data_IF_796759753622
#
_entry.id   IF_796759753622
#
_cell.length_a   1.000
_cell.length_b   1.000
_cell.length_c   1.000
_cell.angle_alpha   90.00
_cell.angle_beta   90.00
_cell.angle_gamma   90.00
#
_symmetry.space_group_name_H-M   'P 1'
#
loop_
_entity.id
_entity.type
_entity.pdbx_description
1 polymer ?
#
# COMPACT_ATOMS: atom_id res chain seq x y z
N UNK A 1 0.78 -11.62 7.06
CA UNK A 1 0.18 -10.59 6.37
C UNK A 1 0.46 -9.34 6.67
N UNK A 2 1.03 -8.41 5.95
CA UNK A 2 1.92 -6.51 6.55
C UNK A 2 0.14 -6.23 5.99
N UNK A 3 0.07 -5.35 7.61
CA UNK A 3 -1.03 -4.18 8.04
C UNK A 3 -0.37 -3.11 8.13
N UNK A 4 -0.57 -2.21 7.12
CA UNK A 4 -0.28 -1.01 7.19
C UNK A 4 -1.63 0.16 7.87
N UNK A 5 -1.47 0.84 9.64
CA UNK A 5 -2.48 1.47 10.13
C UNK A 5 -2.27 3.13 9.62
N UNK A 6 -3.17 3.67 8.98
CA UNK A 6 -2.92 5.03 8.37
C UNK A 6 -2.91 5.76 9.58
N UNK A 7 -2.43 7.05 9.55
CA UNK A 7 -2.47 7.89 10.78
C UNK A 7 -3.78 8.77 10.76
N UNK A 8 -4.68 8.56 9.54
CA UNK A 8 -6.04 8.96 9.23
C UNK A 8 -7.20 7.65 9.85
N UNK A 9 -6.36 7.11 10.72
CA UNK A 9 -7.18 5.67 11.42
C UNK A 9 -7.47 4.27 10.59
N UNK A 10 -7.28 4.54 9.29
CA UNK A 10 -7.78 3.29 8.19
C UNK A 10 -6.92 2.48 8.01
N UNK A 11 -7.43 1.55 7.78
CA UNK A 11 -5.95 -0.30 7.91
C UNK A 11 -6.00 -0.72 6.06
N UNK A 12 -4.78 -1.01 6.05
CA UNK A 12 -4.86 -1.37 4.80
C UNK A 12 -3.93 -3.20 5.04
N UNK A 13 -4.85 -3.83 4.50
CA UNK A 13 -4.25 -5.03 4.50
C UNK A 13 -3.72 -5.42 3.27
N UNK A 14 -2.35 -5.81 3.58
CA UNK A 14 -1.53 -6.27 1.87
C UNK A 14 -1.12 -7.88 2.03
N UNK A 15 -0.96 -8.65 0.65
CA UNK A 15 -0.62 -9.72 0.90
C UNK A 15 0.67 -10.22 0.67
N UNK A 16 1.01 -9.85 -0.72
CA UNK A 16 2.35 -9.93 -0.94
C UNK A 16 2.89 -8.99 -1.92
N UNK A 17 4.26 -8.98 -1.97
CA UNK A 17 4.88 -7.57 -2.90
C UNK A 17 4.77 -8.53 -4.07
N UNK A 18 4.62 -7.35 -5.01
CA UNK A 18 4.56 -8.00 -6.82
C UNK A 18 5.90 -7.75 -7.57
N UNK A 19 6.10 -6.39 -7.28
CA UNK A 19 7.63 -5.97 -7.69
C UNK A 19 8.56 -4.63 -7.09
N UNK A 20 9.32 -4.25 -7.38
CA UNK A 20 9.88 -2.92 -6.49
C UNK A 20 10.01 -1.95 -7.90
N UNK A 21 9.54 -0.32 -7.35
CA UNK A 21 9.88 0.50 -8.58
C UNK A 21 10.57 1.71 -7.68
N UNK A 22 11.25 2.27 -7.91
CA UNK A 22 12.68 3.32 -7.42
C UNK A 22 12.26 3.25 -5.62
N UNK A 23 12.76 1.93 -5.37
CA UNK A 23 13.07 1.73 -4.18
C UNK A 23 11.45 1.49 -3.10
N UNK A 24 10.10 1.61 -3.88
CA UNK A 24 9.33 1.21 -3.10
C UNK A 24 8.71 0.10 -3.43
N UNK A 25 8.02 -0.87 -2.73
CA UNK A 25 7.75 -2.10 -3.21
C UNK A 25 6.14 -1.82 -3.28
N UNK A 26 5.95 -2.34 -4.27
CA UNK A 26 4.69 -2.74 -5.19
C UNK A 26 3.65 -4.12 -4.42
N UNK A 27 2.89 -3.51 -3.83
CA UNK A 27 2.49 -4.52 -2.95
C UNK A 27 0.92 -4.98 -3.07
N UNK A 28 0.33 -6.21 -3.55
CA UNK A 28 -0.92 -6.74 -3.42
C UNK A 28 -2.34 -6.20 -2.49
N UNK A 29 -3.12 -5.61 -2.67
CA UNK A 29 -4.30 -5.67 -1.26
C UNK A 29 -4.22 -7.34 -0.95
N UNK A 30 -4.70 -7.61 0.31
CA UNK A 30 -5.28 -8.87 0.81
C UNK A 30 -7.20 -8.74 0.23
N UNK A 31 -6.86 -9.75 -0.34
CA UNK A 31 -8.30 -9.84 -1.23
C UNK A 31 -9.54 -9.59 -1.02
N UNK A 32 -9.98 -10.06 0.33
CA UNK A 32 -11.02 -10.28 1.01
C UNK A 32 -11.22 -9.22 2.36
N UNK A 33 -10.19 -8.82 2.41
CA UNK A 33 -9.95 -7.27 3.94
C UNK A 33 -9.64 -5.66 3.60
N UNK A 34 -9.29 -5.48 1.64
CA UNK A 34 -8.85 -4.54 1.55
C UNK A 34 -8.53 -4.07 -0.16
N UNK A 35 -10.12 -3.34 -0.70
CA UNK A 35 -9.87 -2.78 -1.96
C UNK A 35 -9.99 -1.14 -1.95
N UNK A 36 -9.44 -0.75 -2.54
CA UNK A 36 -10.06 1.07 -2.69
C UNK A 36 -10.34 1.38 -4.30
N UNK A 37 -11.32 1.67 -4.17
CA UNK A 37 -12.08 2.67 -5.30
C UNK A 37 -11.50 4.22 -5.26
N UNK A 38 -10.77 4.53 -6.29
CA UNK A 38 -10.61 6.01 -6.34
C UNK A 38 -11.67 6.78 -7.16
N UNK A 39 -12.21 8.05 -6.28
CA UNK A 39 -12.93 8.99 -7.03
C UNK A 39 -12.36 9.82 -8.01
N UNK A 40 -12.52 10.38 -9.31
CA UNK A 40 -14.31 9.92 -9.62
C UNK A 40 -14.37 9.33 -10.45
N UNK A 41 -13.66 8.56 -11.14
CA UNK A 41 -13.75 7.21 -11.97
C UNK A 41 -14.26 5.92 -11.52
N UNK A 42 -14.16 6.39 -10.10
CA UNK A 42 -14.31 4.71 -9.42
C UNK A 42 -13.68 3.75 -9.81
N UNK A 43 -12.75 3.76 -9.97
CA UNK A 43 -11.29 2.84 -10.59
C UNK A 43 -10.96 1.61 -9.48
N UNK A 44 -10.66 0.75 -9.56
CA UNK A 44 -10.98 -0.01 -8.22
C UNK A 44 -9.32 -0.42 -8.31
N UNK A 45 -8.54 -0.35 -7.71
CA UNK A 45 -7.28 -0.14 -7.49
C UNK A 45 -7.31 -1.49 -6.47
N UNK A 46 -5.39 -2.76 -7.00
CA UNK A 46 -5.73 -3.51 -6.60
C UNK A 46 -4.13 -3.38 -5.51
N UNK A 47 -3.42 -2.52 -5.53
CA UNK A 47 -2.38 -2.67 -5.27
C UNK A 47 -1.54 -1.01 -5.05
N UNK A 48 -0.50 -1.05 -3.93
CA UNK A 48 -0.25 0.13 -3.22
C UNK A 48 1.57 0.13 -3.49
N UNK A 49 1.88 0.99 -4.00
CA UNK A 49 3.32 1.50 -3.79
C UNK A 49 4.09 1.87 -1.80
N UNK A 50 4.61 1.44 -1.39
CA UNK A 50 5.02 1.42 -0.46
C UNK A 50 6.34 1.35 -0.31
N UNK A 51 7.32 2.51 0.97
CA UNK A 51 8.33 3.09 0.82
C UNK A 51 8.31 2.82 2.82
N UNK A 52 9.40 2.40 3.11
CA UNK A 52 10.28 0.97 2.61
C UNK A 52 9.64 0.26 2.10
N UNK A 53 10.40 -0.68 1.22
CA UNK A 53 9.68 -2.03 0.31
C UNK A 53 9.68 -2.82 1.30
N UNK A 54 10.46 -3.24 2.54
CA UNK A 54 10.80 -4.13 3.54
C UNK A 54 10.66 -3.48 5.04
N UNK A 55 9.40 -3.05 5.15
CA UNK A 55 9.55 -2.37 7.00
C UNK A 55 9.66 -3.34 7.72
N UNK A 56 10.56 -3.18 8.75
CA UNK A 56 9.84 -4.05 9.96
C UNK A 56 9.18 -3.29 10.86
N UNK A 57 8.53 -4.06 11.62
CA UNK A 57 6.86 -4.16 12.29
C UNK A 57 7.19 -2.91 13.27
N UNK A 58 6.60 -1.62 13.25
CA UNK A 58 6.41 -0.42 14.19
C UNK A 58 7.30 0.84 13.23
N UNK A 59 7.35 0.31 11.98
CA UNK A 59 8.27 1.23 11.41
C UNK A 59 7.66 2.42 10.33
N UNK A 60 7.58 3.67 10.23
CA UNK A 60 7.05 4.54 9.54
C UNK A 60 7.45 4.19 8.44
N UNK A 61 6.39 4.14 7.30
CA UNK A 61 5.89 3.57 5.86
C UNK A 61 4.78 4.91 5.56
N UNK A 62 5.73 5.25 3.67
CA UNK A 62 4.49 5.92 2.83
C UNK A 62 3.75 5.38 1.97
N UNK A 63 2.78 5.29 1.55
CA UNK A 63 1.95 4.29 0.87
C UNK A 63 1.61 5.36 -0.36
N UNK A 64 0.95 4.64 -1.48
CA UNK A 64 0.54 5.33 -2.64
C UNK A 64 -0.54 4.66 -3.41
N UNK A 65 -1.79 4.56 -3.36
CA UNK A 65 -2.42 3.86 -4.57
C UNK A 65 -1.89 4.04 -6.16
N UNK A 66 -1.60 3.10 -6.33
CA UNK A 66 -0.84 3.10 -7.78
C UNK A 66 -1.69 1.53 -9.31
N UNK A 67 -1.17 1.64 -10.05
CA UNK A 67 -1.59 0.44 -11.20
C UNK A 67 0.52 -0.11 -11.10
N UNK A 68 0.27 -1.07 -11.10
CA UNK A 68 1.36 -1.73 -11.60
C UNK A 68 1.77 -1.05 -12.63
N UNK A 69 3.27 -0.89 -13.26
CA UNK A 69 3.66 -0.25 -14.09
C UNK A 69 3.88 1.16 -14.55
N UNK A 70 1.93 2.08 -13.60
CA UNK A 70 2.80 3.27 -14.14
C UNK A 70 3.53 4.35 -13.41
N UNK A 71 4.13 5.02 -13.96
CA UNK A 71 5.00 6.34 -13.24
C UNK A 71 5.15 6.77 -11.92
N UNK A 72 5.81 6.75 -10.83
CA UNK A 72 5.43 7.95 -9.65
C UNK A 72 4.44 9.09 -9.47
N UNK A 73 4.79 9.59 -10.91
CA UNK A 73 3.79 10.73 -10.57
C UNK A 73 2.36 10.59 -10.88
N UNK A 74 2.24 9.31 -11.21
CA UNK A 74 0.69 9.56 -11.63
C UNK A 74 0.33 8.55 -10.09
N UNK A 75 0.90 8.12 -9.43
CA UNK A 75 -0.43 7.53 -8.20
C UNK A 75 -0.83 8.25 -7.59
N UNK A 76 -1.33 7.89 -6.88
CA UNK A 76 -2.67 8.49 -6.10
C UNK A 76 -1.95 9.31 -4.30
N UNK A 77 -2.53 10.16 -4.05
CA UNK A 77 -1.21 10.82 -2.97
C UNK A 77 -1.41 10.08 -2.02
N UNK A 78 0.42 10.17 -1.61
CA UNK A 78 0.79 9.32 -0.37
C UNK A 78 0.36 9.64 0.63
N UNK A 79 0.40 8.92 1.83
CA UNK A 79 -0.06 8.94 3.18
C UNK A 79 0.99 8.14 4.01
N UNK A 80 1.01 8.82 5.16
CA UNK A 80 1.78 7.70 5.76
C UNK A 80 0.98 7.06 6.77
N UNK A 81 1.92 5.89 7.53
CA UNK A 81 0.99 4.75 7.88
C UNK A 81 1.81 4.39 8.97
N UNK A 82 1.83 2.83 9.85
CA UNK A 82 2.69 2.60 10.52
C UNK A 82 2.79 0.90 10.18
N UNK A 83 4.09 0.35 9.70
CA UNK A 83 3.75 -1.23 9.29
C UNK A 83 3.95 -1.87 10.63
N UNK A 84 2.77 -3.12 10.38
CA UNK A 84 2.46 -3.81 11.36
C UNK A 84 1.83 -5.80 11.27
N UNK A 85 2.56 -6.57 11.47
CA UNK A 85 2.64 -7.73 10.97
C UNK A 85 1.36 -8.59 11.64
N UNK A 86 0.25 -9.09 10.55
CA UNK A 86 -0.53 -10.05 11.60
C UNK A 86 -0.17 -11.45 11.26
N UNK A 87 0.00 -12.16 12.25
CA UNK A 87 0.71 -13.46 12.57
C UNK A 87 1.99 -13.76 13.52
N UNK A 88 1.69 -13.05 14.86
CA UNK A 88 2.21 -13.55 15.77
C UNK A 88 1.60 -13.58 16.96
#
# INVERSE_FOLDING_TARGET
MLVIRLETGSVINLERQVSTANGYGIWEYHRSQSSTMYRPDFTVYRHVAMKPADPQAGQQVTVAICLPGTPENEWKPFRNGVATYDGV
#
